data_IF_292614050865
#
_entry.id   IF_292614050865
#
_cell.length_a   1.000
_cell.length_b   1.000
_cell.length_c   1.000
_cell.angle_alpha   90.00
_cell.angle_beta   90.00
_cell.angle_gamma   90.00
#
_symmetry.space_group_name_H-M   'P 1'
#
loop_
_entity.id
_entity.type
_entity.pdbx_description
1 polymer ?
#
# COMPACT_ATOMS: atom_id res chain seq x y z
N UNK A 1 -21.72 -25.49 63.73
CA UNK A 1 -21.08 -25.81 62.56
C UNK A 1 -20.93 -24.89 60.96
N UNK A 2 -21.96 -24.12 60.69
CA UNK A 2 -22.07 -23.26 60.16
C UNK A 2 -21.14 -21.97 59.29
N UNK A 3 -20.35 -21.61 60.51
CA UNK A 3 -19.56 -20.51 60.32
C UNK A 3 -18.17 -20.84 59.58
N UNK A 4 -18.34 -21.99 59.66
CA UNK A 4 -16.59 -22.38 59.00
C UNK A 4 -16.77 -22.91 57.67
N UNK A 5 -18.50 -23.19 56.99
CA UNK A 5 -17.57 -23.06 55.81
C UNK A 5 -18.13 -21.96 55.11
N UNK A 6 -18.70 -20.74 55.68
CA UNK A 6 -18.26 -19.53 55.26
C UNK A 6 -16.92 -19.08 54.87
N UNK A 7 -16.21 -19.07 56.27
CA UNK A 7 -14.80 -18.48 56.15
C UNK A 7 -13.96 -19.18 54.93
N UNK A 8 -14.01 -20.57 54.73
CA UNK A 8 -13.58 -21.20 53.08
C UNK A 8 -14.31 -20.62 52.29
N UNK A 9 -15.19 -20.19 51.82
CA UNK A 9 -15.60 -20.10 50.98
C UNK A 9 -15.01 -18.55 50.30
N UNK A 10 -15.01 -17.61 51.57
CA UNK A 10 -14.46 -16.42 51.65
C UNK A 10 -12.64 -17.03 51.27
N UNK A 11 -12.14 -17.42 52.04
CA UNK A 11 -10.75 -17.99 51.69
C UNK A 11 -10.68 -18.87 49.86
N UNK A 12 -11.67 -19.39 49.08
CA UNK A 12 -11.95 -19.51 47.80
C UNK A 12 -11.31 -18.55 47.12
N UNK A 13 -12.59 -18.08 47.51
CA UNK A 13 -12.55 -16.38 46.90
C UNK A 13 -11.51 -15.58 46.59
N UNK A 14 -10.43 -15.36 47.62
CA UNK A 14 -9.57 -15.03 47.98
C UNK A 14 -7.98 -15.67 47.50
N UNK A 15 -8.25 -16.90 46.94
CA UNK A 15 -7.22 -17.82 46.51
C UNK A 15 -7.31 -18.16 45.32
N UNK A 16 -8.20 -17.76 44.74
CA UNK A 16 -8.57 -17.69 43.35
C UNK A 16 -8.92 -16.21 42.75
N UNK A 17 -7.39 -15.70 42.50
CA UNK A 17 -7.39 -14.33 41.87
C UNK A 17 -8.42 -14.57 40.66
N UNK A 18 -9.17 -14.19 40.12
CA UNK A 18 -9.86 -14.19 39.13
C UNK A 18 -8.69 -14.47 37.59
N UNK A 19 -8.33 -14.97 37.12
CA UNK A 19 -7.43 -14.96 36.22
C UNK A 19 -8.25 -14.10 34.99
N UNK A 20 -8.28 -12.26 35.53
CA UNK A 20 -8.01 -11.64 34.70
C UNK A 20 -7.22 -11.77 33.36
N UNK A 21 -7.30 -12.46 32.50
CA UNK A 21 -7.13 -12.87 31.28
C UNK A 21 -7.35 -11.57 30.55
N UNK A 22 -7.09 -10.35 30.30
CA UNK A 22 -6.67 -9.12 29.92
C UNK A 22 -6.05 -9.10 28.38
N UNK A 23 -6.09 -10.38 27.93
CA UNK A 23 -5.33 -10.90 27.00
C UNK A 23 -6.55 -11.95 26.08
N UNK A 24 -7.74 -11.31 26.37
CA UNK A 24 -8.54 -11.26 24.67
C UNK A 24 -7.85 -11.15 23.41
N UNK A 25 -7.45 -12.00 22.78
CA UNK A 25 -6.86 -11.63 21.87
C UNK A 25 -8.37 -11.68 20.52
N UNK A 26 -9.55 -10.83 21.17
CA UNK A 26 -10.35 -10.42 20.33
C UNK A 26 -10.07 -9.97 19.23
N UNK A 27 -9.72 -9.81 18.23
CA UNK A 27 -9.57 -9.52 16.70
C UNK A 27 -11.43 -8.48 16.67
N UNK A 28 -10.97 -7.37 17.55
CA UNK A 28 -11.31 -6.37 17.18
C UNK A 28 -11.52 -5.55 15.92
N UNK A 29 -12.46 -5.92 15.29
CA UNK A 29 -12.89 -5.21 13.78
C UNK A 29 -13.18 -3.86 14.37
N UNK A 30 -12.35 -2.83 14.54
CA UNK A 30 -12.59 -1.81 14.87
C UNK A 30 -13.05 -0.85 14.21
N UNK A 31 -13.99 -1.06 12.77
CA UNK A 31 -13.73 -0.09 12.07
C UNK A 31 -14.81 -0.81 10.94
N UNK A 32 -16.41 -0.93 11.96
CA UNK A 32 -17.32 -0.78 11.04
C UNK A 32 -17.46 0.13 10.06
N UNK A 33 -17.55 -0.10 8.44
CA UNK A 33 -17.57 0.25 7.26
C UNK A 33 -18.89 1.53 7.48
N UNK A 34 -20.01 1.41 8.06
CA UNK A 34 -21.12 1.99 8.28
C UNK A 34 -21.28 2.37 9.66
N UNK A 35 -19.93 2.95 10.17
CA UNK A 35 -19.93 3.35 11.77
C UNK A 35 -20.40 5.01 11.55
N UNK A 36 -20.90 5.75 12.16
CA UNK A 36 -21.61 7.41 11.79
C UNK A 36 -20.41 8.62 11.91
N UNK A 37 -19.41 7.91 13.13
CA UNK A 37 -18.59 8.53 14.09
C UNK A 37 -17.25 8.50 13.70
N UNK A 38 -16.38 9.37 13.71
CA UNK A 38 -14.76 9.50 13.61
C UNK A 38 -14.05 9.28 15.23
N UNK A 39 -13.21 8.30 14.48
CA UNK A 39 -12.27 8.31 16.35
C UNK A 39 -10.69 7.83 15.88
N UNK A 40 -10.05 8.06 16.84
CA UNK A 40 -8.55 7.79 16.85
C UNK A 40 -8.32 6.66 17.55
N UNK A 41 -8.00 5.33 17.45
CA UNK A 41 -8.06 4.23 18.51
C UNK A 41 -6.34 3.69 19.00
N UNK A 42 -5.60 3.36 19.33
CA UNK A 42 -4.54 2.97 19.67
C UNK A 42 -4.86 1.51 19.82
N UNK A 43 -4.33 0.26 19.43
CA UNK A 43 -4.15 -1.18 19.04
C UNK A 43 -2.79 -1.70 19.05
N UNK A 44 -2.39 -2.39 20.05
CA UNK A 44 -0.70 -2.82 19.70
C UNK A 44 -0.08 -1.94 19.67
N UNK A 45 -0.14 -0.93 20.39
CA UNK A 45 1.24 0.21 19.71
C UNK A 45 0.91 0.89 18.43
N UNK A 46 -0.06 0.74 17.98
CA UNK A 46 -0.65 1.32 16.67
C UNK A 46 -1.61 2.58 17.12
N UNK A 47 -1.44 3.64 16.41
CA UNK A 47 -2.44 4.65 16.20
C UNK A 47 -3.31 4.32 14.61
N UNK A 48 -4.35 4.82 14.77
CA UNK A 48 -5.60 4.45 13.70
C UNK A 48 -6.64 5.18 13.62
N UNK A 49 -6.78 6.26 12.56
CA UNK A 49 -7.64 7.44 12.38
C UNK A 49 -8.76 6.47 11.48
N UNK A 50 -10.44 6.10 11.76
CA UNK A 50 -11.40 6.22 11.12
C UNK A 50 -11.82 7.18 10.92
N UNK A 51 -11.81 7.54 9.86
CA UNK A 51 -13.16 8.97 9.22
C UNK A 51 -14.40 8.86 9.63
N UNK A 52 -14.81 7.73 9.47
CA UNK A 52 -16.51 6.96 9.52
C UNK A 52 -16.96 7.46 7.93
N UNK A 53 -18.24 7.10 7.97
CA UNK A 53 -19.03 6.81 6.87
C UNK A 53 -19.09 8.44 5.88
N UNK A 54 -18.73 8.09 4.63
CA UNK A 54 -18.99 9.70 4.04
C UNK A 54 -18.44 10.94 4.91
N UNK A 55 -17.10 10.74 5.52
CA UNK A 55 -16.20 11.98 5.94
C UNK A 55 -14.58 11.20 6.07
N UNK A 56 -13.97 12.64 6.33
CA UNK A 56 -12.64 12.61 5.16
C UNK A 56 -11.45 12.93 6.62
N UNK A 57 -10.49 11.52 6.87
CA UNK A 57 -9.27 12.42 7.76
C UNK A 57 -8.67 14.00 7.05
N UNK A 58 -8.75 14.94 8.04
CA UNK A 58 -7.12 16.25 7.55
C UNK A 58 -6.85 16.38 8.22
N UNK A 59 -5.51 16.37 7.86
CA UNK A 59 -4.51 17.67 8.26
C UNK A 59 -4.29 18.69 8.12
N UNK A 60 -4.14 19.93 8.79
CA UNK A 60 -4.43 21.19 8.67
C UNK A 60 -3.02 21.82 8.77
N UNK A 61 -1.88 22.21 8.68
CA UNK A 61 -0.70 22.80 9.30
C UNK A 61 -1.32 24.39 8.73
N UNK A 62 -0.98 25.06 9.80
CA UNK A 62 -0.95 26.68 9.94
C UNK A 62 -0.22 27.17 8.83
N UNK A 63 0.10 28.09 8.73
CA UNK A 63 1.29 29.36 8.13
C UNK A 63 2.70 28.84 8.39
N UNK A 64 3.27 28.90 7.64
CA UNK A 64 4.73 28.30 7.79
C UNK A 64 4.71 26.63 8.63
N UNK A 65 3.61 26.22 9.06
CA UNK A 65 3.78 24.49 9.62
C UNK A 65 4.05 23.69 8.00
N UNK A 66 4.32 22.61 8.96
CA UNK A 66 5.20 21.41 7.77
C UNK A 66 4.39 20.04 8.24
N UNK A 67 3.51 18.97 7.74
CA UNK A 67 3.70 18.15 8.55
C UNK A 67 4.51 16.98 7.65
N UNK A 68 4.83 16.30 8.90
CA UNK A 68 5.91 15.09 8.12
C UNK A 68 5.31 13.98 8.65
N UNK A 69 5.67 12.61 7.87
CA UNK A 69 5.84 11.60 7.69
C UNK A 69 7.08 10.55 8.21
N UNK A 70 7.65 10.16 9.50
CA UNK A 70 8.81 9.90 9.70
C UNK A 70 9.66 11.32 9.50
N UNK A 71 10.62 10.99 8.79
CA UNK A 71 11.63 11.97 8.48
C UNK A 71 10.93 13.16 7.11
N UNK A 72 10.21 12.65 6.70
CA UNK A 72 9.90 12.98 5.33
C UNK A 72 8.71 14.53 5.03
N UNK A 73 9.48 15.58 4.96
CA UNK A 73 8.05 16.39 4.79
C UNK A 73 7.19 16.31 3.97
N UNK A 74 5.92 16.68 4.07
CA UNK A 74 4.59 16.45 3.04
C UNK A 74 4.36 17.09 2.01
N UNK A 75 4.69 18.57 2.51
CA UNK A 75 5.09 19.64 1.92
C UNK A 75 5.97 19.75 0.54
N UNK A 76 7.00 18.81 0.45
CA UNK A 76 8.00 18.74 -0.59
C UNK A 76 7.50 17.54 -1.26
N UNK A 77 6.13 16.85 -1.60
CA UNK A 77 5.92 16.13 -2.13
C UNK A 77 5.39 16.58 -3.18
N UNK A 78 6.05 15.96 -4.83
CA UNK A 78 5.41 16.07 -5.39
C UNK A 78 3.90 16.18 -6.10
N UNK A 79 3.19 17.15 -6.73
CA UNK A 79 1.68 17.52 -6.32
C UNK A 79 1.50 16.14 -7.01
N UNK A 80 -0.24 15.87 -7.17
CA UNK A 80 -0.55 14.83 -8.50
C UNK A 80 -0.46 15.16 -9.61
N UNK A 81 -0.64 16.02 -9.84
CA UNK A 81 -0.35 16.79 -10.89
C UNK A 81 0.95 16.42 -12.19
N UNK A 82 2.02 16.48 -11.09
CA UNK A 82 3.43 16.81 -11.38
C UNK A 82 3.32 15.40 -11.94
N UNK A 83 3.17 14.05 -11.17
CA UNK A 83 3.29 12.61 -11.21
C UNK A 83 2.48 12.59 -12.40
N UNK A 84 1.48 13.37 -12.81
CA UNK A 84 0.59 12.46 -14.38
C UNK A 84 1.23 13.04 -15.16
N UNK A 85 2.10 14.48 -15.18
CA UNK A 85 2.57 14.80 -16.30
C UNK A 85 4.02 13.79 -16.57
N UNK A 86 4.78 13.54 -15.61
CA UNK A 86 5.46 12.33 -15.59
C UNK A 86 5.16 10.99 -16.09
N UNK A 87 3.59 10.74 -15.68
CA UNK A 87 3.10 9.34 -16.05
C UNK A 87 2.53 9.82 -17.76
N UNK A 88 2.64 10.54 -18.07
CA UNK A 88 1.99 10.89 -19.31
C UNK A 88 3.63 10.88 -20.06
N UNK A 89 4.28 11.86 -20.15
CA UNK A 89 5.95 11.37 -20.54
C UNK A 89 6.47 10.18 -20.48
N UNK A 90 6.15 9.39 -19.93
CA UNK A 90 6.56 7.84 -19.92
C UNK A 90 6.41 6.58 -20.42
N UNK A 91 4.59 7.24 -20.61
CA UNK A 91 3.93 6.77 -21.50
C UNK A 91 4.25 6.80 -22.85
N UNK A 92 4.52 8.17 -23.37
CA UNK A 92 4.71 8.72 -24.41
C UNK A 92 6.26 7.89 -25.24
N UNK A 93 7.39 7.74 -23.86
CA UNK A 93 8.48 7.49 -24.30
C UNK A 93 8.25 5.91 -24.61
N UNK A 94 7.43 4.91 -23.91
CA UNK A 94 7.12 3.41 -23.95
C UNK A 94 6.84 3.51 -25.85
N UNK A 95 5.57 4.18 -26.41
CA UNK A 95 5.62 4.09 -27.41
C UNK A 95 6.40 4.36 -28.45
N UNK A 96 7.32 5.20 -28.07
CA UNK A 96 8.51 5.53 -29.03
C UNK A 96 9.74 4.20 -29.06
N UNK A 97 9.64 3.92 -28.23
CA UNK A 97 10.51 2.57 -27.84
C UNK A 97 10.01 1.18 -28.60
N UNK A 98 8.55 1.19 -28.82
CA UNK A 98 7.90 0.04 -29.13
C UNK A 98 7.96 0.60 -30.63
N UNK A 99 7.88 1.31 -31.63
CA UNK A 99 7.79 2.09 -32.92
C UNK A 99 9.38 1.44 -33.38
N UNK A 100 10.40 2.21 -32.61
CA UNK A 100 11.98 1.80 -33.00
C UNK A 100 12.14 0.43 -33.01
N UNK A 101 11.68 -0.48 -31.94
CA UNK A 101 11.78 -1.66 -32.10
C UNK A 101 11.05 -2.90 -33.13
N UNK A 102 9.84 -2.47 -33.62
CA UNK A 102 9.54 -2.77 -34.90
C UNK A 102 10.08 -2.19 -36.07
N UNK A 103 11.03 -1.04 -35.74
CA UNK A 103 11.43 -0.32 -37.40
C UNK A 103 12.99 -1.48 -37.33
N UNK A 104 13.65 -1.55 -36.55
CA UNK A 104 14.65 -2.48 -35.91
C UNK A 104 14.60 -4.28 -36.67
N UNK A 105 13.22 -4.55 -36.30
CA UNK A 105 12.91 -5.52 -37.04
C UNK A 105 12.41 -6.23 -38.46
N UNK A 106 11.58 -4.97 -39.11
CA UNK A 106 11.72 -4.75 -40.05
C UNK A 106 12.88 -4.70 -41.35
N UNK A 107 14.34 -3.86 -40.72
CA UNK A 107 15.00 -3.97 -41.01
C UNK A 107 16.13 -5.02 -40.76
N UNK A 108 15.93 -5.54 -39.91
CA UNK A 108 16.75 -7.14 -39.70
C UNK A 108 15.81 -8.24 -40.88
N UNK A 109 14.89 -7.91 -41.01
CA UNK A 109 14.00 -9.15 -42.37
C UNK A 109 14.68 -8.54 -43.23
N UNK A 110 14.69 -6.98 -43.91
CA UNK A 110 15.56 -6.82 -45.25
C UNK A 110 16.74 -6.93 -45.67
N UNK A 111 17.44 -6.90 -44.10
CA UNK A 111 19.31 -7.73 -44.42
C UNK A 111 19.05 -8.76 -44.85
N UNK A 112 18.45 -9.72 -43.88
CA UNK A 112 18.18 -11.55 -44.01
C UNK A 112 17.44 -11.70 -45.57
N UNK A 113 16.66 -10.63 -46.35
CA UNK A 113 16.07 -11.04 -47.72
C UNK A 113 17.07 -10.74 -48.81
N UNK A 114 17.16 -9.55 -48.61
CA UNK A 114 18.75 -9.53 -49.81
C UNK A 114 19.83 -10.06 -49.45
N UNK A 115 20.41 -10.47 -48.10
CA UNK A 115 21.50 -11.45 -47.88
C UNK A 115 21.08 -12.98 -48.73
N UNK A 116 20.14 -13.40 -48.55
CA UNK A 116 19.45 -14.71 -49.47
C UNK A 116 19.57 -14.46 -50.86
N UNK A 117 19.31 -13.35 -51.55
CA UNK A 117 18.76 -12.79 -52.67
C UNK A 117 20.35 -12.77 -53.66
N UNK A 118 21.38 -12.18 -52.79
CA UNK A 118 22.82 -12.63 -53.54
C UNK A 118 23.37 -13.75 -53.15
N UNK A 119 23.24 -14.61 -51.92
CA UNK A 119 23.69 -15.66 -52.13
C UNK A 119 22.78 -16.73 -53.35
N UNK A 120 21.70 -16.61 -53.51
CA UNK A 120 21.12 -17.19 -54.56
C UNK A 120 21.69 -16.62 -56.01
N UNK A 121 22.13 -15.47 -55.99
CA UNK A 121 22.50 -14.88 -57.44
C UNK A 121 23.92 -15.60 -57.79
N UNK A 122 24.72 -15.53 -56.75
CA UNK A 122 25.82 -16.39 -56.94
C UNK A 122 26.18 -17.95 -57.54
N UNK A 123 24.93 -18.53 -56.75
CA UNK A 123 25.03 -20.10 -56.85
C UNK A 123 24.96 -20.06 -58.52
N UNK A 124 23.69 -19.13 -58.88
CA UNK A 124 23.98 -18.96 -60.44
C UNK A 124 24.92 -18.79 -61.79
N UNK A 125 25.67 -18.10 -61.32
CA UNK A 125 26.47 -17.72 -62.05
C UNK A 125 28.24 -18.31 -61.96
N UNK A 126 27.93 -19.18 -60.95
CA UNK A 126 29.21 -20.14 -60.55
C UNK A 126 28.66 -21.60 -61.28
#
# INVERSE_FOLDING_TARGET
MWRSCFDLLILFVLLFPSQCSSDSNQKINPFDVNDPRSRLVMIDGNMYFHAARQKNISFIAGTGGSIYFGEKNLNLLPELTEFEIVKEEVDKTKGRVHQLMKMADLFKQQIKSKSGDVAALNRKVS
#
